data_IF_307954448124
#
_entry.id   IF_307954448124
#
_cell.length_a   1.000
_cell.length_b   1.000
_cell.length_c   1.000
_cell.angle_alpha   90.00
_cell.angle_beta   90.00
_cell.angle_gamma   90.00
#
_symmetry.space_group_name_H-M   'P 1'
#
loop_
_entity.id
_entity.type
_entity.pdbx_description
1 polymer ?
#
# COMPACT_ATOMS: atom_id res chain seq x y z
N UNK A 1 2.44 12.68 8.52
CA UNK A 1 3.31 11.50 7.49
C UNK A 1 4.82 11.50 7.60
N UNK A 2 5.42 10.38 7.24
CA UNK A 2 6.44 10.30 7.08
C UNK A 2 7.06 10.98 6.25
N UNK A 3 8.34 11.51 6.17
CA UNK A 3 9.07 11.70 4.80
C UNK A 3 9.25 10.92 3.87
N UNK A 4 10.11 11.41 2.68
CA UNK A 4 10.58 10.91 1.45
C UNK A 4 11.27 9.74 1.90
N UNK A 5 12.13 10.01 2.90
CA UNK A 5 13.33 9.44 3.45
C UNK A 5 13.22 8.40 4.33
N UNK A 6 12.06 8.88 5.09
CA UNK A 6 11.67 7.47 6.25
C UNK A 6 10.88 6.34 5.89
N UNK A 7 10.24 7.13 4.48
CA UNK A 7 9.28 6.11 3.75
C UNK A 7 10.35 5.06 2.71
N UNK A 8 11.38 6.01 2.65
CA UNK A 8 12.29 4.52 1.54
C UNK A 8 13.25 3.65 2.47
N UNK A 9 13.16 4.45 3.53
CA UNK A 9 14.45 3.41 4.92
C UNK A 9 13.09 2.08 5.15
N UNK A 10 11.86 2.80 5.59
CA UNK A 10 11.00 1.80 5.98
C UNK A 10 10.96 0.29 4.64
N UNK A 11 10.62 0.80 3.23
CA UNK A 11 10.84 0.19 2.44
C UNK A 11 12.02 -0.76 2.47
N UNK A 12 12.92 -0.06 2.47
CA UNK A 12 14.37 -1.25 2.54
C UNK A 12 14.09 -1.90 3.57
N UNK A 13 13.99 -1.37 4.65
CA UNK A 13 13.91 -2.56 5.80
C UNK A 13 12.76 -3.79 5.39
N UNK A 14 11.76 -3.79 4.42
CA UNK A 14 10.62 -4.55 4.21
C UNK A 14 11.35 -5.17 2.68
N UNK A 15 12.37 -5.31 2.33
CA UNK A 15 12.48 -5.05 0.94
C UNK A 15 11.79 -4.94 -0.23
N UNK A 16 11.18 -3.97 -0.29
CA UNK A 16 10.24 -3.33 -1.29
C UNK A 16 11.39 -2.31 -2.20
N UNK A 17 11.11 -2.87 -3.30
CA UNK A 17 11.59 -1.97 -4.59
C UNK A 17 10.78 -0.51 -4.02
N UNK A 18 11.62 0.43 -3.77
CA UNK A 18 11.22 1.83 -4.42
C UNK A 18 10.93 2.40 -5.53
N UNK A 19 11.75 2.41 -6.63
CA UNK A 19 11.86 2.38 -7.69
C UNK A 19 10.54 2.15 -8.22
N UNK A 20 9.60 1.27 -8.01
CA UNK A 20 8.64 0.80 -8.42
C UNK A 20 7.44 1.33 -7.56
N UNK A 21 7.67 1.03 -5.98
CA UNK A 21 6.95 1.48 -5.40
C UNK A 21 6.22 2.99 -4.65
N UNK A 22 7.32 4.01 -5.07
CA UNK A 22 6.72 5.62 -4.50
C UNK A 22 6.22 6.09 -5.20
N UNK A 23 6.66 5.86 -6.28
CA UNK A 23 5.88 6.64 -7.97
C UNK A 23 4.01 6.03 -7.80
N UNK A 24 3.72 5.06 -7.62
CA UNK A 24 2.16 4.28 -7.30
C UNK A 24 1.47 5.43 -5.92
N UNK A 25 2.46 5.12 -5.02
CA UNK A 25 2.35 5.80 -3.38
C UNK A 25 1.76 7.30 -3.69
N UNK A 26 2.87 8.32 -4.39
CA UNK A 26 2.78 9.36 -4.92
C UNK A 26 1.54 9.73 -5.79
N UNK A 27 0.81 9.23 -6.43
CA UNK A 27 0.11 9.15 -7.12
C UNK A 27 -1.88 8.94 -6.25
N UNK A 28 -1.37 7.63 -5.64
CA UNK A 28 -2.55 7.66 -4.64
C UNK A 28 -2.99 8.43 -3.44
N UNK A 29 -1.84 9.34 -3.23
CA UNK A 29 -2.10 10.20 -1.72
C UNK A 29 -1.81 11.55 -2.70
N UNK A 30 -1.48 11.66 -3.84
CA UNK A 30 -2.13 13.40 -4.25
C UNK A 30 -3.55 13.48 -4.94
N UNK A 31 -4.37 12.45 -4.64
CA UNK A 31 -6.02 12.61 -5.59
C UNK A 31 -6.75 12.57 -4.04
N UNK A 32 -7.60 13.16 -4.80
CA UNK A 32 -8.95 13.92 -3.80
C UNK A 32 -9.86 12.77 -3.45
N UNK A 33 -9.67 11.60 -3.95
CA UNK A 33 -10.35 10.40 -3.50
C UNK A 33 -9.95 9.86 -1.79
N UNK A 34 -10.70 10.39 -1.14
CA UNK A 34 -10.74 9.99 0.45
C UNK A 34 -9.95 8.62 0.90
N UNK A 35 -10.86 7.74 0.15
CA UNK A 35 -10.78 6.04 0.28
C UNK A 35 -9.36 5.52 -0.03
N UNK A 36 -8.94 6.04 -1.29
CA UNK A 36 -7.87 5.43 -1.49
C UNK A 36 -6.81 6.43 -1.16
N UNK A 37 -6.68 7.44 -0.69
CA UNK A 37 -5.51 8.29 0.44
C UNK A 37 -5.77 7.44 1.69
N UNK A 38 -7.05 7.24 1.97
CA UNK A 38 -6.83 6.63 3.67
C UNK A 38 -6.45 5.29 3.50
N UNK A 39 -6.57 5.08 2.52
CA UNK A 39 -6.00 3.16 2.48
C UNK A 39 -4.67 3.06 2.30
N UNK A 40 -3.98 4.38 1.39
CA UNK A 40 -2.41 4.39 1.42
C UNK A 40 -1.76 4.67 2.38
N UNK A 41 -2.37 5.63 3.59
CA UNK A 41 -2.28 6.05 4.63
C UNK A 41 -1.76 4.70 5.77
N UNK A 42 -2.92 4.22 5.82
CA UNK A 42 -3.47 2.80 6.42
C UNK A 42 -2.04 2.01 5.98
N UNK A 43 -1.91 1.91 4.81
CA UNK A 43 -0.67 0.86 4.42
C UNK A 43 0.74 1.37 4.80
N UNK A 44 0.76 2.72 4.96
CA UNK A 44 1.98 3.28 5.72
C UNK A 44 2.34 2.85 7.00
N UNK A 45 1.22 3.30 7.72
CA UNK A 45 0.79 2.95 9.36
C UNK A 45 1.60 1.50 9.78
N UNK A 46 1.00 0.76 8.98
CA UNK A 46 1.20 -0.98 9.24
C UNK A 46 2.83 -1.01 8.66
N UNK A 47 2.95 -0.92 7.59
CA UNK A 47 4.53 -1.35 7.94
C UNK A 47 5.37 -0.07 8.52
N UNK A 48 5.12 0.72 9.47
CA UNK A 48 5.52 1.55 10.19
C UNK A 48 5.22 0.53 11.63
N UNK A 49 4.54 0.54 11.98
CA UNK A 49 4.30 -0.27 12.88
C UNK A 49 4.58 -2.16 12.90
N UNK A 50 5.00 -2.80 11.97
CA UNK A 50 5.93 -3.71 11.63
C UNK A 50 7.12 -3.37 11.73
N UNK A 51 7.74 -2.00 11.21
CA UNK A 51 8.99 -2.30 11.76
C UNK A 51 9.32 -1.89 13.02
N UNK A 52 8.72 -1.36 13.88
CA UNK A 52 8.83 -1.55 15.38
C UNK A 52 8.70 -2.47 16.10
N UNK A 53 8.25 -3.13 15.46
CA UNK A 53 8.16 -4.82 16.12
C UNK A 53 6.73 -4.65 16.71
N UNK A 54 5.71 -4.26 16.35
CA UNK A 54 4.29 -4.16 16.98
C UNK A 54 3.47 -4.99 15.91
N UNK A 55 3.88 -5.74 14.60
CA UNK A 55 2.87 -6.31 13.97
C UNK A 55 3.81 -7.45 13.50
N UNK A 56 3.81 -8.65 13.74
CA UNK A 56 4.27 -9.44 12.66
C UNK A 56 4.48 -9.32 11.62
N UNK A 57 4.97 -10.33 10.60
CA UNK A 57 4.75 -10.54 9.27
C UNK A 57 3.72 -10.84 8.78
N UNK A 58 2.76 -12.14 9.59
CA UNK A 58 1.88 -12.93 9.42
C UNK A 58 0.50 -11.96 9.63
N UNK A 59 0.03 -10.86 10.66
CA UNK A 59 -0.17 -9.98 11.28
C UNK A 59 -0.71 -8.96 9.83
N UNK A 60 0.74 -8.20 9.42
CA UNK A 60 1.09 -7.20 8.16
C UNK A 60 0.15 -7.76 7.52
N UNK A 61 0.56 -9.08 6.86
CA UNK A 61 -0.37 -9.63 5.43
C UNK A 61 -1.47 -9.73 5.17
N UNK A 62 -2.24 -10.50 6.81
CA UNK A 62 -3.43 -10.44 6.65
C UNK A 62 -4.20 -9.10 7.23
N UNK A 63 -4.15 -8.02 6.98
CA UNK A 63 -4.25 -6.56 6.88
C UNK A 63 -4.19 -6.23 6.02
N UNK A 64 -2.94 -6.47 4.99
CA UNK A 64 -2.53 -6.01 3.79
C UNK A 64 -3.89 -6.89 2.54
N UNK A 65 -4.37 -8.35 3.01
CA UNK A 65 -4.73 -8.87 2.30
C UNK A 65 -6.25 -8.28 1.98
N UNK A 66 -6.58 -7.94 3.12
CA UNK A 66 -7.78 -7.45 3.21
C UNK A 66 -7.94 -5.99 2.77
N UNK A 67 -6.96 -5.02 2.65
CA UNK A 67 -7.05 -4.09 2.01
C UNK A 67 -7.23 -3.97 0.45
N UNK A 68 -6.47 -5.33 0.01
CA UNK A 68 -6.50 -5.44 -1.17
C UNK A 68 -7.78 -6.06 -1.73
N UNK A 69 -8.38 -7.02 -0.97
CA UNK A 69 -9.78 -7.40 -1.48
C UNK A 69 -10.61 -6.17 -1.40
N UNK A 70 -11.17 -5.34 -0.36
CA UNK A 70 -11.52 -4.12 -0.32
C UNK A 70 -11.55 -2.87 -1.55
N UNK A 71 -10.20 -2.74 -1.97
CA UNK A 71 -9.68 -2.35 -3.52
C UNK A 71 -10.09 -3.05 -4.69
N UNK A 72 -9.73 -4.72 -4.58
CA UNK A 72 -10.72 -4.58 -5.58
C UNK A 72 -11.91 -4.93 -5.80
N UNK A 73 -12.76 -4.98 -4.71
CA UNK A 73 -13.96 -4.96 -4.82
C UNK A 73 -14.66 -3.35 -5.47
N UNK A 74 -13.62 -2.20 -5.05
CA UNK A 74 -14.00 -0.83 -4.93
C UNK A 74 -14.03 -0.75 -6.35
N UNK A 75 -12.66 -1.48 -6.89
CA UNK A 75 -11.92 -1.25 -8.63
C UNK A 75 -13.39 -1.72 -9.54
N UNK A 76 -13.73 -2.63 -9.18
CA UNK A 76 -15.08 -3.76 -9.69
C UNK A 76 -16.20 -2.50 -10.24
N UNK A 77 -16.77 -1.90 -9.07
CA UNK A 77 -17.87 -1.34 -8.91
C UNK A 77 -17.51 -0.11 -9.36
N UNK A 78 -17.11 0.83 -9.54
CA UNK A 78 -16.47 2.11 -9.92
C UNK A 78 -17.31 1.94 -11.16
N UNK A 79 -17.57 2.98 -11.36
CA UNK A 79 -18.47 3.39 -12.64
C UNK A 79 -17.77 4.66 -13.59
N UNK A 80 -16.63 5.35 -12.99
CA UNK A 80 -16.08 6.87 -13.34
C UNK A 80 -14.69 6.05 -13.46
N UNK A 81 -14.06 6.13 -14.90
CA UNK A 81 -12.84 5.95 -15.03
C UNK A 81 -11.82 5.97 -14.41
N UNK A 82 -11.82 7.24 -13.66
CA UNK A 82 -10.57 8.01 -13.29
C UNK A 82 -10.82 7.17 -12.11
N UNK A 83 -11.45 6.63 -11.27
CA UNK A 83 -11.72 6.57 -10.05
C UNK A 83 -11.16 4.92 -10.04
N UNK A 84 -11.79 4.18 -11.17
CA UNK A 84 -11.20 3.14 -11.18
C UNK A 84 -10.11 2.89 -11.17
N UNK A 85 -9.02 3.61 -12.07
CA UNK A 85 -7.58 3.71 -12.07
C UNK A 85 -7.26 4.14 -10.42
N UNK A 86 -7.78 4.20 -10.18
CA UNK A 86 -7.22 5.06 -9.03
C UNK A 86 -7.34 3.86 -7.91
N UNK A 87 -8.18 3.22 -8.06
CA UNK A 87 -8.26 1.94 -6.99
C UNK A 87 -7.69 1.10 -7.65
N UNK A 88 -7.05 0.64 -8.95
CA UNK A 88 -6.37 -0.35 -9.49
C UNK A 88 -4.83 0.05 -9.23
N UNK A 89 -4.57 1.31 -9.59
CA UNK A 89 -3.08 1.60 -8.26
C UNK A 89 -3.26 1.38 -7.25
N UNK A 90 -4.01 1.58 -6.87
CA UNK A 90 -4.17 1.22 -5.20
C UNK A 90 -3.82 -0.38 -4.79
N UNK A 91 -4.38 -1.00 -5.53
CA UNK A 91 -4.16 -2.41 -5.68
C UNK A 91 -2.94 -3.03 -5.57
N UNK A 92 -2.50 -2.55 -6.72
CA UNK A 92 -1.03 -2.75 -7.58
C UNK A 92 -0.08 -2.51 -6.60
N UNK A 93 -0.07 -1.31 -5.83
CA UNK A 93 0.34 -0.70 -4.74
C UNK A 93 0.25 -1.87 -3.74
N UNK A 94 -0.70 -2.46 -2.95
CA UNK A 94 -0.86 -3.57 -2.34
C UNK A 94 -0.15 -5.02 -2.65
N UNK A 95 -0.32 -4.92 -3.95
CA UNK A 95 -0.34 -6.75 -4.75
C UNK A 95 1.58 -6.15 -4.57
N UNK A 96 2.54 -5.41 -5.28
CA UNK A 96 3.81 -5.70 -5.05
C UNK A 96 3.98 -5.40 -3.38
N UNK A 97 3.43 -5.03 -2.73
CA UNK A 97 4.30 -5.17 -1.24
C UNK A 97 4.00 -6.39 -0.32
N UNK A 98 2.63 -7.22 -0.68
CA UNK A 98 2.59 -8.43 -0.51
C UNK A 98 3.24 -9.55 -0.88
N UNK A 99 4.05 -9.17 -2.56
CA UNK A 99 4.68 -9.98 -2.97
C UNK A 99 6.47 -10.02 -2.66
N UNK A 100 6.36 -8.97 -2.25
CA UNK A 100 7.61 -8.25 -1.79
C UNK A 100 7.56 -9.52 -0.10
N UNK A 101 6.92 -9.31 0.56
CA UNK A 101 6.92 -9.81 1.88
C UNK A 101 6.58 -11.50 1.54
N UNK A 102 6.06 -11.87 0.86
CA UNK A 102 6.05 -13.52 0.71
C UNK A 102 7.58 -13.79 -0.25
N UNK A 103 7.73 -12.90 -0.79
CA UNK A 103 9.56 -13.15 -1.73
C UNK A 103 10.62 -13.37 -0.31
N UNK A 104 10.39 -13.09 0.85
CA UNK A 104 11.16 -13.86 1.61
C UNK A 104 11.20 -15.01 2.35
N UNK A 105 10.17 -15.63 1.74
CA UNK A 105 10.23 -17.07 2.14
C UNK A 105 11.17 -17.70 1.38
#
# INVERSE_FOLDING_TARGET
MPTTMEIRTLLSACAINSAEWMPLLNKVLGDEQREVRDSAIFLLQALQQKAQGWLTEDDLRLLLEGQRDIARIRANIQSIARQAQLQATLLRLLDITLLALAGRL
#
